data_IF_495890100975
#
_entry.id   IF_495890100975
#
_cell.length_a   1.000
_cell.length_b   1.000
_cell.length_c   1.000
_cell.angle_alpha   90.00
_cell.angle_beta   90.00
_cell.angle_gamma   90.00
#
_symmetry.space_group_name_H-M   'P 1'
#
loop_
_entity.id
_entity.type
_entity.pdbx_description
1 polymer ?
#
# COMPACT_ATOMS: atom_id res chain seq x y z
N UNK A 1 -9.31 30.01 15.37
CA UNK A 1 -9.59 29.12 14.65
C UNK A 1 -8.31 28.52 14.34
N UNK A 2 -7.71 27.30 15.08
CA UNK A 2 -5.96 27.01 14.42
C UNK A 2 -6.60 26.19 13.62
N UNK A 3 -5.67 26.76 12.34
CA UNK A 3 -5.71 26.43 11.16
C UNK A 3 -4.77 24.84 11.21
N UNK A 4 -4.99 23.56 11.55
CA UNK A 4 -4.34 22.67 11.34
C UNK A 4 -4.00 22.90 10.30
N UNK A 5 -2.64 22.83 10.48
CA UNK A 5 -1.57 22.83 8.90
C UNK A 5 -1.29 21.34 8.59
N UNK A 6 -2.13 20.85 7.43
CA UNK A 6 -2.14 19.52 7.02
C UNK A 6 -0.83 19.43 6.17
N UNK A 7 -0.24 18.40 5.55
CA UNK A 7 0.54 18.49 4.44
C UNK A 7 0.34 18.52 3.92
N UNK A 8 1.08 18.87 2.48
CA UNK A 8 0.53 19.89 1.98
C UNK A 8 -0.54 18.58 0.47
N UNK A 9 0.10 17.81 0.69
CA UNK A 9 -0.38 16.53 -0.08
C UNK A 9 -2.54 16.08 0.49
N UNK A 10 -2.43 16.60 1.56
CA UNK A 10 -3.77 16.57 1.95
C UNK A 10 -4.35 17.92 2.23
N UNK A 11 -4.15 19.03 2.11
CA UNK A 11 -5.00 20.42 1.79
C UNK A 11 -5.91 20.28 0.69
N UNK A 12 -5.84 19.56 -0.70
CA UNK A 12 -7.15 19.78 -1.82
C UNK A 12 -8.45 18.86 -1.12
N UNK A 13 -9.59 19.15 -1.11
CA UNK A 13 -10.84 18.71 -0.68
C UNK A 13 -11.04 17.66 -1.29
N UNK A 14 -10.43 16.79 -2.41
CA UNK A 14 -10.34 15.80 -3.42
C UNK A 14 -9.14 15.49 -3.42
N UNK A 15 -8.82 14.63 -2.86
CA UNK A 15 -7.95 13.59 -2.98
C UNK A 15 -7.32 12.16 -3.40
N UNK A 16 -6.51 11.61 -4.64
CA UNK A 16 -6.48 10.55 -4.59
C UNK A 16 -5.65 9.53 -3.84
N UNK A 17 -5.65 8.71 -3.12
CA UNK A 17 -4.94 8.12 -2.25
C UNK A 17 -4.40 6.38 -3.08
N UNK A 18 -3.28 6.44 -2.67
CA UNK A 18 -2.59 5.14 -3.52
C UNK A 18 -2.38 3.94 -2.28
N UNK A 19 -3.34 3.06 -2.40
CA UNK A 19 -3.40 1.97 -1.31
C UNK A 19 -2.50 0.56 -1.88
N UNK A 20 -1.45 -0.03 -1.49
CA UNK A 20 -0.26 -0.54 -1.89
C UNK A 20 -0.58 -1.50 -0.19
N UNK A 21 -1.20 -1.85 0.35
CA UNK A 21 -1.56 -2.35 1.63
C UNK A 21 -2.76 -2.52 2.18
N UNK A 22 -3.34 -2.34 3.33
CA UNK A 22 -4.37 -3.77 3.74
C UNK A 22 -5.53 -2.73 3.45
N UNK A 23 -5.39 -1.60 2.47
CA UNK A 23 -6.42 -0.86 1.54
C UNK A 23 -6.11 -1.21 0.16
N UNK A 24 -5.40 -2.23 -0.57
CA UNK A 24 -5.15 -3.01 -1.80
C UNK A 24 -6.21 -3.41 -2.78
N UNK A 25 -7.76 -3.34 -1.55
CA UNK A 25 -8.87 -4.00 -1.93
C UNK A 25 -10.25 -2.98 -1.89
N UNK A 26 -10.83 -3.05 -2.94
CA UNK A 26 -11.95 -2.30 -3.03
C UNK A 26 -12.72 -2.68 -1.30
N UNK A 27 -13.29 -3.55 -1.04
CA UNK A 27 -14.00 -3.89 -0.49
C UNK A 27 -13.09 -3.40 1.24
N UNK A 28 -11.66 -3.29 1.48
CA UNK A 28 -10.93 -3.14 2.59
C UNK A 28 -10.84 -1.71 2.42
N UNK A 29 -10.85 -1.01 1.51
CA UNK A 29 -10.86 0.29 1.31
C UNK A 29 -12.03 0.85 1.46
N UNK A 30 -12.97 0.71 1.09
CA UNK A 30 -14.71 1.07 1.87
C UNK A 30 -14.85 1.29 3.42
N UNK A 31 -14.37 -0.07 4.04
CA UNK A 31 -14.23 0.41 5.22
C UNK A 31 -13.82 1.40 6.10
N UNK A 32 -12.52 1.89 5.04
CA UNK A 32 -11.92 3.25 6.16
C UNK A 32 -12.79 4.49 4.68
N UNK A 33 -12.60 4.02 3.63
CA UNK A 33 -13.30 5.57 2.96
C UNK A 33 -14.62 4.97 2.40
N UNK A 34 -15.82 4.88 3.17
CA UNK A 34 -17.11 4.20 2.63
C UNK A 34 -17.59 5.28 1.12
N UNK A 35 -17.04 6.70 1.19
CA UNK A 35 -17.52 7.01 0.02
C UNK A 35 -16.53 7.04 -1.14
N UNK A 36 -15.78 6.32 -1.15
CA UNK A 36 -14.39 6.13 -2.26
C UNK A 36 -15.02 6.19 -3.37
N UNK A 37 -14.63 6.72 -4.70
CA UNK A 37 -14.81 6.90 -6.25
C UNK A 37 -13.62 6.46 -7.04
N UNK A 38 -14.02 6.16 -7.82
CA UNK A 38 -12.87 6.00 -9.19
C UNK A 38 -11.32 5.05 -8.81
N UNK A 39 -12.48 3.55 -8.00
CA UNK A 39 -11.11 3.08 -7.74
C UNK A 39 -10.45 2.38 -9.00
N UNK A 40 -9.66 1.62 -8.96
CA UNK A 40 -8.72 1.35 -10.01
C UNK A 40 -7.17 0.95 -9.60
N UNK A 41 -6.37 0.12 -10.33
CA UNK A 41 -5.15 -0.48 -10.60
C UNK A 41 -3.86 0.64 -11.24
N UNK A 42 -3.17 1.00 -10.46
CA UNK A 42 -1.86 2.01 -10.81
C UNK A 42 -0.85 1.15 -10.28
N UNK A 43 0.58 1.63 -11.27
CA UNK A 43 2.04 1.38 -11.25
C UNK A 43 2.13 2.57 -10.64
N UNK A 44 2.91 2.43 -9.23
CA UNK A 44 3.62 3.30 -9.12
C UNK A 44 5.44 2.71 -9.42
N UNK A 45 6.13 3.98 -9.62
CA UNK A 45 7.75 3.71 -10.56
C UNK A 45 8.87 4.45 -9.34
N UNK A 46 9.94 4.00 -9.72
CA UNK A 46 11.27 4.37 -9.33
C UNK A 46 11.31 4.15 -7.48
N UNK A 47 10.26 3.07 -7.29
CA UNK A 47 9.91 3.02 -6.01
C UNK A 47 10.20 1.60 -5.85
N UNK A 48 10.18 0.59 -4.41
CA UNK A 48 10.32 -0.59 -4.13
C UNK A 48 9.01 -0.79 -2.75
N UNK A 49 8.70 -1.67 -2.56
CA UNK A 49 7.98 -2.04 -1.84
C UNK A 49 8.61 -2.75 -0.96
N UNK A 50 8.77 -2.77 0.94
CA UNK A 50 9.02 -3.03 2.04
C UNK A 50 7.58 -3.88 2.41
N UNK A 51 7.80 -5.51 2.92
CA UNK A 51 6.25 -5.80 2.86
C UNK A 51 6.02 -6.42 4.39
N UNK A 52 7.04 -6.14 5.28
CA UNK A 52 7.68 -6.57 6.29
C UNK A 52 7.20 -5.13 7.75
N UNK A 53 7.57 -3.88 6.74
CA UNK A 53 7.25 -3.10 7.51
C UNK A 53 6.71 -2.31 6.29
N UNK A 54 5.44 -1.82 6.27
CA UNK A 54 4.43 -1.50 5.27
C UNK A 54 4.94 -0.23 4.32
N UNK A 55 6.11 0.42 4.07
CA UNK A 55 6.57 1.08 3.24
C UNK A 55 6.78 1.05 2.10
N UNK A 56 7.64 1.99 1.52
CA UNK A 56 8.26 1.92 0.14
C UNK A 56 9.55 2.93 0.63
N UNK A 57 10.82 2.76 0.07
CA UNK A 57 11.64 3.38 -0.25
C UNK A 57 12.25 3.71 -2.01
N UNK A 58 12.66 4.78 -2.17
CA UNK A 58 13.47 4.90 -3.61
C UNK A 58 14.12 4.15 -3.99
N UNK A 59 13.99 3.20 -5.33
CA UNK A 59 14.64 2.75 -6.03
C UNK A 59 13.89 2.35 -7.24
N UNK A 60 15.59 2.95 -7.90
CA UNK A 60 15.50 3.34 -9.57
C UNK A 60 14.85 2.10 -10.18
N UNK A 61 14.13 2.02 -11.77
CA UNK A 61 14.03 1.16 -12.29
C UNK A 61 13.30 -0.11 -12.28
N UNK A 62 12.92 0.20 -10.23
CA UNK A 62 11.56 -0.13 -9.43
C UNK A 62 10.65 -0.47 -9.53
N UNK A 63 9.19 -0.83 -9.91
CA UNK A 63 8.20 -0.72 -9.39
C UNK A 63 6.80 -1.64 -9.03
N UNK A 64 5.84 -1.15 -8.60
CA UNK A 64 5.11 -2.67 -8.05
C UNK A 64 3.84 -1.82 -8.57
N UNK A 65 2.77 -2.70 -8.18
CA UNK A 65 0.98 -2.41 -8.58
C UNK A 65 0.33 -2.16 -7.00
N UNK A 66 -0.42 -1.04 -7.13
CA UNK A 66 -1.01 -0.42 -6.30
C UNK A 66 -2.69 -0.37 -6.61
N UNK A 67 -3.83 -0.03 -5.75
CA UNK A 67 -5.02 0.56 -5.97
C UNK A 67 -4.88 2.06 -5.58
N UNK A 68 -5.69 2.78 -6.68
CA UNK A 68 -5.96 3.86 -6.46
C UNK A 68 -7.33 4.23 -6.92
N UNK A 69 -7.55 5.25 -5.61
CA UNK A 69 -9.39 5.89 -5.55
C UNK A 69 -9.39 7.18 -5.01
N UNK A 70 -10.18 7.94 -5.63
CA UNK A 70 -10.87 9.09 -4.78
C UNK A 70 -11.18 9.11 -3.87
N UNK A 71 -10.81 10.08 -2.70
CA UNK A 71 -11.65 10.86 -1.06
C UNK A 71 -12.16 11.92 -1.56
N UNK A 72 -12.88 12.71 -1.27
CA UNK A 72 -13.45 13.79 -0.15
C UNK A 72 -13.17 13.72 0.94
N UNK A 73 -12.39 14.76 1.60
CA UNK A 73 -12.07 14.22 3.03
C UNK A 73 -12.28 15.85 3.12
N UNK A 74 -12.77 15.93 4.40
CA UNK A 74 -13.51 17.09 5.34
C UNK A 74 -12.03 17.29 6.49
N UNK A 75 -12.39 18.21 7.48
CA UNK A 75 -11.03 18.81 8.23
C UNK A 75 -11.35 17.02 8.90
N UNK A 76 -12.20 16.96 9.88
CA UNK A 76 -12.52 15.70 10.77
C UNK A 76 -11.96 14.48 9.92
N UNK A 77 -12.21 13.92 8.69
CA UNK A 77 -11.35 13.00 7.95
C UNK A 77 -9.72 12.95 7.84
N UNK A 78 -9.44 14.54 7.71
CA UNK A 78 -8.14 14.62 7.33
C UNK A 78 -7.28 14.81 8.73
N UNK A 79 -7.86 14.79 9.96
CA UNK A 79 -7.42 14.80 11.30
C UNK A 79 -6.93 12.99 11.89
N UNK A 80 -8.67 12.43 11.00
CA UNK A 80 -8.39 11.04 11.34
C UNK A 80 -7.39 10.10 10.40
N UNK A 81 -7.16 10.74 9.34
CA UNK A 81 -6.23 10.07 8.28
C UNK A 81 -4.51 9.94 9.11
N UNK A 82 -4.65 11.25 9.62
CA UNK A 82 -3.23 12.28 9.67
C UNK A 82 -2.81 11.33 11.26
N UNK A 83 -4.03 11.24 12.00
CA UNK A 83 -3.96 10.54 13.23
C UNK A 83 -3.59 9.36 13.34
N UNK A 84 -3.65 8.18 12.30
CA UNK A 84 -4.06 6.79 11.65
C UNK A 84 -2.28 6.57 11.38
N UNK A 85 -2.16 7.49 10.55
CA UNK A 85 -0.84 7.36 9.63
C UNK A 85 -0.01 7.90 10.70
N UNK A 86 0.36 8.55 12.05
CA UNK A 86 1.21 9.15 12.68
C UNK A 86 2.79 8.11 12.48
N UNK A 87 2.96 7.19 12.01
CA UNK A 87 4.06 6.75 11.76
C UNK A 87 4.98 6.42 10.03
N UNK A 88 4.05 7.65 9.87
CA UNK A 88 4.38 7.73 7.83
C UNK A 88 4.40 9.05 7.59
N UNK A 89 5.49 9.44 6.54
CA UNK A 89 5.39 10.81 5.99
C UNK A 89 4.21 10.16 4.81
N UNK A 90 3.29 11.29 4.41
CA UNK A 90 2.41 11.87 3.62
C UNK A 90 2.74 12.44 2.51
N UNK A 91 3.12 11.56 1.85
CA UNK A 91 3.30 12.60 0.65
C UNK A 91 2.94 12.58 -1.15
N UNK A 92 3.35 13.09 -1.59
CA UNK A 92 3.15 13.23 -3.33
C UNK A 92 4.09 12.58 -4.39
N UNK A 93 3.47 10.99 -4.78
CA UNK A 93 4.00 10.44 -5.73
C UNK A 93 3.11 10.08 -7.11
N UNK A 94 4.03 10.02 -7.99
CA UNK A 94 3.62 9.84 -9.63
C UNK A 94 2.96 8.28 -9.79
N UNK A 95 1.93 8.39 -10.21
CA UNK A 95 1.34 6.93 -10.86
C UNK A 95 1.10 6.82 -11.98
N UNK A 96 0.93 5.74 -12.24
CA UNK A 96 0.65 5.22 -13.98
C UNK A 96 -0.58 4.91 -14.26
N UNK A 97 -1.60 4.72 -14.93
CA UNK A 97 -2.63 3.71 -15.16
C UNK A 97 -1.83 2.52 -15.67
N UNK A 98 -2.78 0.95 -15.28
CA UNK A 98 -2.23 -0.28 -16.18
C UNK A 98 -3.43 -0.56 -17.33
N UNK A 99 -4.38 0.62 -17.52
CA UNK A 99 -4.80 0.47 -19.02
C UNK A 99 -4.06 0.70 -20.13
N UNK A 100 -3.97 -0.14 -21.37
CA UNK A 100 -3.26 0.76 -22.34
C UNK A 100 -3.64 2.18 -22.59
N UNK A 101 -2.34 2.66 -22.59
CA UNK A 101 -1.63 4.08 -22.90
C UNK A 101 -2.08 5.44 -22.22
N UNK A 102 -3.26 5.19 -21.33
CA UNK A 102 -2.71 6.31 -20.47
C UNK A 102 -2.08 7.16 -19.53
N UNK A 103 -1.02 7.64 -19.65
CA UNK A 103 -0.08 8.27 -19.18
C UNK A 103 -0.90 9.30 -18.06
N UNK A 104 -1.72 9.01 -17.50
CA UNK A 104 -2.64 9.88 -16.39
C UNK A 104 -2.03 10.12 -15.56
N UNK A 105 -0.89 11.49 -15.51
CA UNK A 105 -0.52 11.73 -14.94
C UNK A 105 -1.51 12.86 -13.81
N UNK A 106 -2.21 11.55 -12.76
CA UNK A 106 -2.65 12.86 -11.66
C UNK A 106 -1.42 13.31 -10.63
N UNK A 107 -1.83 14.09 -10.05
CA UNK A 107 -1.20 14.78 -9.20
C UNK A 107 -1.83 14.65 -7.75
N UNK A 108 -1.68 15.12 -6.63
CA UNK A 108 -2.42 14.75 -5.13
C UNK A 108 -2.08 13.62 -4.60
N UNK A 109 -1.58 12.92 -3.72
CA UNK A 109 -1.24 12.00 -3.29
C UNK A 109 -0.78 11.74 -1.64
N UNK A 110 -1.66 11.10 -1.39
CA UNK A 110 -0.97 10.04 0.15
C UNK A 110 -0.46 9.07 -0.27
N UNK A 111 0.81 9.02 -0.29
CA UNK A 111 1.52 7.77 0.02
C UNK A 111 2.08 8.08 1.29
N UNK A 112 2.01 6.85 1.86
CA UNK A 112 2.56 6.59 3.34
C UNK A 112 4.14 6.29 3.60
N UNK A 113 4.78 7.50 2.81
CA UNK A 113 6.47 6.89 2.99
C UNK A 113 7.04 6.60 4.24
N UNK A 114 7.21 5.66 5.15
CA UNK A 114 7.95 5.85 6.24
C UNK A 114 9.47 5.78 5.79
N UNK A 115 10.16 7.16 5.19
CA UNK A 115 11.08 7.92 5.19
C UNK A 115 12.15 8.08 6.65
N UNK A 116 11.78 6.94 7.43
CA UNK A 116 12.54 6.80 9.19
C UNK A 116 11.57 8.33 9.74
N UNK A 117 11.48 7.40 11.15
CA UNK A 117 11.32 7.93 12.56
C UNK A 117 9.91 8.17 12.90
N UNK A 118 8.97 7.38 13.49
CA UNK A 118 8.32 7.69 14.48
C UNK A 118 9.10 7.39 15.99
N UNK A 119 8.36 8.95 16.56
CA UNK A 119 9.06 9.32 17.87
C UNK A 119 8.81 8.50 19.04
N UNK A 120 8.56 7.71 19.05
CA UNK A 120 8.01 6.79 20.82
C UNK A 120 8.27 4.93 20.55
N UNK A 121 8.57 4.37 19.23
CA UNK A 121 8.69 3.22 18.76
C UNK A 121 9.86 2.47 18.59
N UNK A 122 10.41 1.84 19.14
CA UNK A 122 11.72 0.82 18.45
C UNK A 122 11.34 0.24 17.04
N UNK A 123 11.69 1.18 15.71
CA UNK A 123 11.02 1.11 14.45
C UNK A 123 11.07 -0.22 14.16
N UNK A 124 9.86 -0.80 14.05
CA UNK A 124 10.35 -2.29 12.44
C UNK A 124 11.14 -1.68 11.26
N UNK A 125 11.16 -0.88 11.17
CA UNK A 125 11.68 0.16 10.16
C UNK A 125 13.26 0.37 10.29
N UNK A 126 14.16 0.06 11.60
CA UNK A 126 15.04 0.35 11.88
C UNK A 126 15.65 -1.51 11.97
N UNK A 127 14.95 -2.39 11.87
CA UNK A 127 15.76 -3.53 12.34
C UNK A 127 16.94 -3.86 11.35
N UNK A 128 17.46 -4.90 11.28
CA UNK A 128 18.60 -5.20 10.85
C UNK A 128 17.81 -5.85 9.07
N UNK A 129 19.24 -5.54 8.33
CA UNK A 129 18.33 -6.86 7.09
C UNK A 129 18.70 -8.06 7.18
N UNK A 130 19.22 -8.39 8.12
CA UNK A 130 19.54 -10.22 8.15
C UNK A 130 18.46 -9.99 9.90
N UNK A 131 17.73 -9.21 10.26
CA UNK A 131 16.81 -9.63 11.44
C UNK A 131 15.59 -10.86 11.36
N UNK A 132 15.91 -11.46 10.18
CA UNK A 132 14.64 -12.56 9.66
C UNK A 132 13.36 -12.04 10.11
N UNK A 133 12.75 -11.00 9.98
CA UNK A 133 11.61 -10.76 10.02
C UNK A 133 11.10 -10.97 9.08
N UNK A 134 9.81 -11.46 8.99
CA UNK A 134 8.55 -12.18 7.53
C UNK A 134 7.35 -11.07 7.69
N UNK A 135 7.05 -11.01 6.65
CA UNK A 135 5.80 -11.17 6.63
C UNK A 135 4.94 -11.41 7.19
N UNK A 136 3.53 -11.18 7.90
CA UNK A 136 2.30 -11.67 8.41
C UNK A 136 1.96 -12.64 7.48
N UNK A 137 1.55 -13.72 7.13
CA UNK A 137 0.66 -14.74 6.38
C UNK A 137 -0.28 -14.22 6.17
N UNK A 138 -1.15 -13.64 7.37
CA UNK A 138 -2.52 -13.59 6.72
C UNK A 138 -2.58 -11.77 5.91
N UNK A 139 -1.36 -11.29 6.34
CA UNK A 139 -1.17 -9.92 5.49
C UNK A 139 -1.15 -10.00 3.97
N UNK A 140 0.35 -11.11 3.98
CA UNK A 140 0.62 -10.96 2.54
C UNK A 140 -0.55 -12.63 1.70
N UNK A 141 -1.93 -12.99 2.63
CA UNK A 141 -2.96 -13.32 1.75
C UNK A 141 -3.66 -12.54 1.07
N UNK A 142 -3.77 -11.82 2.32
CA UNK A 142 -4.97 -10.50 1.77
C UNK A 142 -4.09 -9.74 0.65
N UNK A 143 -2.85 -9.49 0.46
CA UNK A 143 -2.25 -8.77 -0.50
C UNK A 143 -2.53 -9.67 -2.06
N UNK A 144 -2.33 -10.60 -1.82
CA UNK A 144 -2.34 -11.45 -2.98
C UNK A 144 -3.65 -11.72 -3.07
N UNK A 145 -4.43 -11.66 -2.44
CA UNK A 145 -6.29 -12.31 -2.89
C UNK A 145 -6.92 -10.66 -3.60
N UNK A 146 -6.14 -9.24 -2.88
CA UNK A 146 -6.88 -8.24 -3.35
C UNK A 146 -6.43 -7.76 -4.34
N UNK A 147 -5.67 -7.94 -5.47
CA UNK A 147 -5.92 -8.05 -6.69
C UNK A 147 -6.76 -9.05 -7.18
N UNK A 148 -7.52 -9.36 -7.65
CA UNK A 148 -8.33 -10.06 -8.52
C UNK A 148 -8.00 -10.06 -10.11
N UNK A 149 -7.97 -11.42 -10.36
CA UNK A 149 -7.23 -11.58 -11.51
C UNK A 149 -8.26 -10.79 -12.44
N UNK A 150 -9.68 -10.73 -12.31
CA UNK A 150 -10.41 -10.32 -13.54
C UNK A 150 -9.95 -8.42 -13.76
N UNK A 151 -9.88 -7.76 -12.14
CA UNK A 151 -9.64 -6.58 -12.60
C UNK A 151 -7.88 -6.22 -12.83
N UNK A 152 -6.97 -7.38 -13.51
CA UNK A 152 -6.00 -7.25 -13.72
C UNK A 152 -5.98 -7.40 -15.80
N UNK A 153 -5.61 -6.33 -16.18
CA UNK A 153 -5.10 -6.51 -17.50
C UNK A 153 -4.61 -7.57 -18.31
N UNK A 154 -5.07 -8.98 -18.92
CA UNK A 154 -4.62 -9.83 -19.23
C UNK A 154 -3.74 -9.51 -19.53
N UNK A 155 -2.58 -8.51 -20.09
CA UNK A 155 -1.52 -8.64 -20.64
C UNK A 155 -0.39 -8.27 -19.84
N UNK A 156 -0.52 -8.12 -18.57
CA UNK A 156 0.63 -6.98 -17.58
C UNK A 156 1.35 -8.88 -16.97
N UNK A 157 0.55 -9.41 -16.28
CA UNK A 157 1.07 -10.61 -15.40
C UNK A 157 1.58 -10.32 -14.29
N UNK A 158 0.95 -8.99 -13.24
CA UNK A 158 1.54 -8.21 -12.69
C UNK A 158 1.13 -8.54 -11.07
N UNK A 159 1.73 -8.89 -10.32
CA UNK A 159 0.82 -9.72 -8.91
C UNK A 159 1.76 -8.39 -7.95
N UNK A 160 0.70 -8.50 -6.81
CA UNK A 160 0.94 -7.24 -6.01
C UNK A 160 2.48 -7.89 -4.97
N UNK A 161 3.01 -8.88 -5.36
CA UNK A 161 4.20 -9.21 -5.13
C UNK A 161 5.27 -8.99 -6.18
N UNK A 162 5.20 -8.51 -6.85
CA UNK A 162 6.46 -7.79 -8.12
C UNK A 162 6.68 -6.95 -7.49
N UNK A 163 7.47 -6.16 -7.53
CA UNK A 163 8.41 -4.88 -6.33
C UNK A 163 8.13 -4.68 -4.95
N UNK A 164 7.89 -5.84 -5.09
CA UNK A 164 7.68 -6.44 -3.42
C UNK A 164 9.05 -6.90 -2.97
N UNK A 165 9.68 -6.04 -1.75
CA UNK A 165 11.04 -6.84 -0.87
C UNK A 165 10.94 -7.41 0.53
N UNK A 166 11.58 -8.12 0.67
CA UNK A 166 11.77 -9.06 2.15
C UNK A 166 12.47 -7.80 2.63
N UNK A 167 12.68 -7.21 4.33
CA UNK A 167 13.11 -6.72 4.99
C UNK A 167 15.35 -6.90 4.11
N UNK A 168 15.62 -8.10 4.03
CA UNK A 168 16.85 -7.66 3.47
C UNK A 168 17.15 -7.46 2.11
N UNK A 169 15.82 -6.73 1.51
CA UNK A 169 16.24 -5.48 -0.01
C UNK A 169 16.59 -6.64 -0.91
N UNK A 170 16.81 -7.80 -1.02
CA UNK A 170 17.43 -8.79 -1.61
C UNK A 170 16.42 -9.59 -2.42
N UNK A 171 15.96 -10.41 -1.45
CA UNK A 171 14.30 -11.22 -1.48
C UNK A 171 13.81 -11.04 -2.10
N UNK A 172 12.82 -10.82 -3.33
CA UNK A 172 11.52 -9.98 -3.85
C UNK A 172 10.75 -11.42 -3.13
N UNK A 173 9.16 -10.94 -3.08
CA UNK A 173 7.98 -11.39 -2.47
C UNK A 173 8.12 -12.68 -3.35
N UNK A 174 8.01 -12.33 -4.88
CA UNK A 174 7.58 -13.05 -5.85
C UNK A 174 8.51 -14.92 -5.57
N UNK A 175 9.95 -14.66 -5.71
CA UNK A 175 10.81 -15.47 -5.00
C UNK A 175 10.66 -15.85 -3.72
N UNK A 176 10.22 -15.40 -2.46
CA UNK A 176 9.74 -15.95 -1.11
C UNK A 176 8.39 -16.95 -1.33
N UNK A 177 7.51 -16.24 -1.94
CA UNK A 177 6.25 -17.24 -2.35
C UNK A 177 6.96 -18.40 -3.47
N UNK A 178 7.38 -18.36 -3.93
CA UNK A 178 7.73 -19.75 -4.88
C UNK A 178 8.49 -20.27 -4.20
N UNK A 179 9.37 -19.99 -3.60
CA UNK A 179 10.11 -20.68 -2.12
C UNK A 179 9.22 -21.54 -1.47
N UNK A 180 7.63 -22.26 -1.55
CA UNK A 180 7.44 -23.38 -1.14
C UNK A 180 6.34 -22.37 -0.04
N UNK A 181 6.55 -21.06 0.38
CA UNK A 181 5.71 -19.97 1.42
C UNK A 181 4.13 -19.87 0.82
N UNK A 182 4.33 -19.87 -0.69
CA UNK A 182 2.78 -19.62 -1.30
C UNK A 182 1.28 -20.55 -0.40
N UNK A 183 1.68 -21.99 -0.38
CA UNK A 183 0.92 -22.87 0.37
C UNK A 183 0.55 -22.30 1.62
N UNK A 184 1.43 -22.38 2.42
CA UNK A 184 1.13 -21.72 4.26
C UNK A 184 0.43 -20.24 3.79
N UNK A 185 0.70 -19.21 3.13
CA UNK A 185 0.67 -18.16 2.68
C UNK A 185 -1.07 -17.98 2.83
N UNK A 186 -1.44 -18.53 1.23
CA UNK A 186 -2.81 -18.90 1.16
C UNK A 186 -3.01 -19.78 1.69
N UNK A 187 -3.40 -20.87 2.68
CA UNK A 187 -4.05 -21.61 3.91
C UNK A 187 -4.22 -20.47 5.16
N UNK A 188 -3.97 -19.71 5.41
CA UNK A 188 -4.18 -18.95 6.29
C UNK A 188 -5.47 -18.40 6.61
N UNK A 189 -6.20 -18.22 7.64
CA UNK A 189 -7.44 -17.12 7.46
C UNK A 189 -6.93 -16.60 8.40
N UNK A 190 -7.61 -15.61 7.94
CA UNK A 190 -7.84 -14.13 9.41
C UNK A 190 -8.61 -14.62 10.48
N UNK A 191 -8.66 -14.39 12.05
CA UNK A 191 -8.97 -14.17 13.05
C UNK A 191 -10.58 -13.37 12.55
N UNK A 192 -11.41 -14.22 12.93
CA UNK A 192 -12.72 -13.96 12.60
C UNK A 192 -13.08 -11.76 13.15
N UNK A 193 -12.32 -11.46 13.92
CA UNK A 193 -12.56 -9.80 14.34
C UNK A 193 -11.54 -9.17 12.95
N UNK A 194 -11.18 -9.78 12.14
CA UNK A 194 -10.47 -9.70 11.27
C UNK A 194 -10.84 -9.72 9.52
N UNK A 195 -11.78 -11.08 9.74
CA UNK A 195 -12.20 -11.01 8.82
C UNK A 195 -12.60 -10.37 7.80
N UNK A 196 -13.13 -9.19 7.64
CA UNK A 196 -14.15 -8.36 6.48
C UNK A 196 -12.82 -7.79 6.71
N UNK A 197 -11.68 -7.12 7.14
CA UNK A 197 -10.63 -6.59 5.78
C UNK A 197 -9.47 -7.37 5.42
N UNK A 198 -8.92 -8.86 6.69
CA UNK A 198 -8.41 -9.69 6.05
C UNK A 198 -8.85 -10.62 5.20
N UNK A 199 -9.90 -11.18 4.87
CA UNK A 199 -10.88 -12.15 4.42
C UNK A 199 -10.41 -12.31 2.74
N UNK A 200 -10.25 -11.22 2.19
CA UNK A 200 -9.60 -11.10 0.85
C UNK A 200 -11.18 -11.45 -0.38
#
# INVERSE_FOLDING_TARGET
>A
MRMVDYPAALRPDRVTVIAYGALLSEPSSRLTFPSLTNFRLVRVRNVRRLIAALCVEPAEGCSFVAAAFDVVLDDAQREAFCARETGYAIVEAPFHGLDAGEESRYHHFSLSIALGQHKSLPHVWGWARDSGLLPADVYLRHCERAVDERARPAHTGTRPSDGAVRPDRRTTLSEYLAGGARERVMAVRPPESMAERFGG
#
